data_IF_095444370101
#
_entry.id   IF_095444370101
#
_cell.length_a   1.000
_cell.length_b   1.000
_cell.length_c   1.000
_cell.angle_alpha   90.00
_cell.angle_beta   90.00
_cell.angle_gamma   90.00
#
_symmetry.space_group_name_H-M   'P 1'
#
loop_
_entity.id
_entity.type
_entity.pdbx_description
1 polymer ?
#
# COMPACT_ATOMS: atom_id res chain seq x y z
N UNK A 1 -10.34 13.55 -14.70
CA UNK A 1 -9.85 12.56 -13.57
C UNK A 1 -8.65 13.19 -14.00
N UNK A 2 -7.92 12.79 -12.43
CA UNK A 2 -5.67 13.13 -12.43
C UNK A 2 -5.44 11.72 -13.02
N UNK A 3 -4.00 12.21 -13.63
CA UNK A 3 -3.53 11.40 -14.19
C UNK A 3 -3.55 9.95 -13.29
N UNK A 4 -2.61 10.10 -11.94
CA UNK A 4 -2.78 9.17 -11.07
C UNK A 4 -3.94 8.34 -10.64
N UNK A 5 -4.90 9.21 -10.87
CA UNK A 5 -6.25 8.42 -10.53
C UNK A 5 -6.12 7.34 -11.89
N UNK A 6 -6.49 7.50 -13.09
CA UNK A 6 -6.10 6.69 -13.91
C UNK A 6 -5.23 5.48 -14.21
N UNK A 7 -3.69 6.03 -13.50
CA UNK A 7 -2.72 4.98 -13.16
C UNK A 7 -2.91 3.76 -12.50
N UNK A 8 -3.66 4.34 -11.35
CA UNK A 8 -4.43 3.42 -10.14
C UNK A 8 -5.43 2.25 -10.53
N UNK A 9 -6.61 2.84 -12.01
CA UNK A 9 -7.17 2.09 -12.46
C UNK A 9 -6.81 1.12 -13.24
N UNK A 10 -6.16 1.52 -14.09
CA UNK A 10 -5.36 1.25 -15.55
C UNK A 10 -4.30 0.17 -15.06
N UNK A 11 -3.14 0.21 -14.30
CA UNK A 11 -2.41 -0.65 -13.58
C UNK A 11 -3.10 -1.48 -12.91
N UNK A 12 -3.47 -1.30 -12.05
CA UNK A 12 -3.67 -1.92 -10.56
C UNK A 12 -5.55 -2.38 -10.62
N UNK A 13 -6.19 -1.61 -10.36
CA UNK A 13 -7.79 -2.51 -10.58
C UNK A 13 -7.91 -3.32 -11.85
N UNK A 14 -7.77 -2.96 -12.95
CA UNK A 14 -7.75 -3.90 -14.33
C UNK A 14 -7.20 -5.09 -13.93
N UNK A 15 -6.40 -5.39 -12.72
CA UNK A 15 -5.68 -6.76 -12.70
C UNK A 15 -6.65 -8.01 -12.30
N UNK A 16 -7.75 -6.87 -11.65
CA UNK A 16 -8.95 -8.07 -10.56
C UNK A 16 -7.99 -8.43 -9.70
N UNK A 17 -7.27 -8.37 -9.09
CA UNK A 17 -6.47 -8.93 -8.50
C UNK A 17 -5.97 -7.81 -7.06
N UNK A 18 -5.92 -6.52 -7.27
CA UNK A 18 -6.05 -5.56 -6.65
C UNK A 18 -7.57 -4.99 -6.27
N UNK A 19 -7.57 -4.97 -4.69
CA UNK A 19 -8.85 -4.54 -4.39
C UNK A 19 -9.12 -2.87 -4.41
N UNK A 20 -8.69 -2.54 -3.71
CA UNK A 20 -7.68 -0.81 -3.58
C UNK A 20 -6.65 -0.26 -3.82
N UNK A 21 -6.61 0.77 -4.44
CA UNK A 21 -4.96 1.46 -3.68
C UNK A 21 -5.20 3.15 -4.09
N UNK A 22 -3.74 3.69 -3.28
CA UNK A 22 -3.73 4.92 -3.39
C UNK A 22 -2.33 5.45 -3.19
N UNK A 23 -2.08 6.52 -3.50
CA UNK A 23 -0.45 7.23 -3.72
C UNK A 23 -0.75 8.48 -2.38
N UNK A 24 0.67 8.10 -1.99
CA UNK A 24 0.86 9.03 -0.61
C UNK A 24 2.21 10.00 -1.41
N UNK A 25 1.88 11.38 -1.41
CA UNK A 25 3.14 11.64 -1.68
C UNK A 25 4.05 12.13 -0.33
N UNK A 26 4.89 11.72 -0.35
CA UNK A 26 5.97 12.02 0.80
C UNK A 26 6.44 13.01 1.38
N UNK A 27 6.26 14.20 0.34
CA UNK A 27 6.75 15.24 1.29
C UNK A 27 5.41 16.32 1.62
N UNK A 28 4.62 16.04 0.60
CA UNK A 28 3.10 16.38 1.07
C UNK A 28 2.47 15.83 2.02
N UNK A 29 3.17 14.94 2.54
CA UNK A 29 2.53 13.95 3.67
C UNK A 29 0.97 13.51 3.67
N UNK A 30 0.39 14.09 2.29
CA UNK A 30 -1.29 13.38 2.06
C UNK A 30 -0.89 12.42 0.68
N UNK A 31 -2.67 12.17 0.68
CA UNK A 31 -2.92 11.01 -0.04
C UNK A 31 -3.02 12.11 -1.12
N UNK A 32 -2.74 11.56 -2.43
CA UNK A 32 -2.61 12.68 -3.61
C UNK A 32 -3.69 12.23 -4.63
N UNK A 33 -3.74 10.52 -4.57
CA UNK A 33 -5.09 9.80 -5.25
C UNK A 33 -5.11 8.42 -4.73
N UNK A 34 -6.74 7.80 -5.04
CA UNK A 34 -7.33 6.82 -3.99
C UNK A 34 -8.17 6.42 -5.03
N UNK A 35 -8.52 4.81 -5.03
CA UNK A 35 -9.24 4.37 -5.84
C UNK A 35 -10.79 4.51 -5.31
N UNK A 36 -12.06 5.10 -5.95
CA UNK A 36 -13.24 4.71 -5.72
C UNK A 36 -13.63 4.43 -4.74
N UNK A 37 -13.80 4.63 -3.12
CA UNK A 37 -14.39 4.41 -2.10
C UNK A 37 -13.38 4.09 -1.25
N UNK A 38 -12.16 4.32 -1.72
CA UNK A 38 -10.98 4.29 -0.79
C UNK A 38 -10.58 4.95 -0.31
N UNK A 39 -10.70 5.41 1.32
CA UNK A 39 -10.37 6.33 2.14
C UNK A 39 -9.45 5.83 2.98
N UNK A 40 -7.39 6.86 2.98
CA UNK A 40 -7.34 6.20 3.79
C UNK A 40 -6.72 7.30 4.68
N UNK A 41 -6.76 7.01 5.87
CA UNK A 41 -6.47 8.28 7.43
C UNK A 41 -4.91 8.83 6.97
N UNK A 42 -4.89 10.01 6.96
CA UNK A 42 -3.87 10.57 7.51
C UNK A 42 -2.64 10.24 8.25
N UNK A 43 -3.25 9.85 9.26
CA UNK A 43 -2.82 9.07 10.29
C UNK A 43 -2.07 7.74 9.75
N UNK A 44 -2.48 7.01 8.93
CA UNK A 44 -1.95 6.00 8.65
C UNK A 44 -1.11 6.58 7.34
N UNK A 45 -1.06 7.26 6.48
CA UNK A 45 -0.59 7.77 5.38
C UNK A 45 0.86 7.98 6.28
N UNK A 46 0.89 9.20 6.80
CA UNK A 46 2.19 9.35 8.08
C UNK A 46 2.94 8.40 8.38
N UNK A 47 1.96 7.55 9.31
CA UNK A 47 2.53 6.25 9.99
C UNK A 47 3.06 5.38 8.76
N UNK A 48 2.50 5.12 7.92
CA UNK A 48 3.51 4.68 6.62
C UNK A 48 4.96 5.43 5.90
N UNK A 49 5.03 6.49 5.82
CA UNK A 49 6.22 7.16 5.68
C UNK A 49 6.86 7.10 6.56
N UNK A 50 6.96 7.16 8.10
CA UNK A 50 7.60 6.92 9.31
C UNK A 50 7.99 5.98 8.93
N UNK A 51 7.05 4.45 8.47
CA UNK A 51 7.46 3.33 8.97
C UNK A 51 8.79 2.91 7.87
N UNK A 52 8.73 3.85 6.43
CA UNK A 52 10.18 3.30 5.89
C UNK A 52 11.21 4.05 5.99
N UNK A 53 11.48 4.77 7.20
CA UNK A 53 12.20 5.87 7.24
C UNK A 53 12.66 5.20 8.71
N UNK A 54 12.02 4.46 10.09
CA UNK A 54 12.56 4.47 10.88
C UNK A 54 11.70 3.17 11.46
N UNK A 55 11.28 2.70 10.88
CA UNK A 55 10.51 1.77 11.72
C UNK A 55 10.99 0.02 11.02
N UNK A 56 11.20 -0.09 10.02
CA UNK A 56 11.08 -1.24 9.36
C UNK A 56 11.44 -2.34 10.15
N UNK A 57 12.77 -2.37 11.02
CA UNK A 57 12.91 -3.15 11.89
C UNK A 57 11.83 -3.77 12.64
N UNK A 58 10.70 -2.86 13.20
CA UNK A 58 9.41 -3.22 14.41
C UNK A 58 8.54 -3.65 13.31
N UNK A 59 8.28 -3.32 12.61
CA UNK A 59 7.61 -3.92 11.41
C UNK A 59 7.70 -5.29 11.00
N UNK A 60 8.79 -5.50 10.47
CA UNK A 60 9.40 -7.09 10.28
C UNK A 60 8.94 -7.73 11.77
N UNK A 61 8.93 -7.58 12.93
CA UNK A 61 8.97 -8.01 14.24
C UNK A 61 7.24 -8.29 14.83
N UNK A 62 7.01 -7.07 14.70
CA UNK A 62 5.59 -6.59 15.37
C UNK A 62 4.37 -6.94 14.08
N UNK A 63 4.72 -6.95 12.85
CA UNK A 63 3.59 -5.95 11.62
C UNK A 63 3.21 -4.60 11.75
N UNK A 64 2.17 -4.39 11.41
CA UNK A 64 1.73 -3.43 11.38
C UNK A 64 0.11 -3.03 11.58
N UNK A 65 -0.08 -1.81 11.95
CA UNK A 65 -1.94 -1.66 11.92
C UNK A 65 -2.18 -0.56 11.04
N UNK A 66 -3.04 -0.62 9.62
CA UNK A 66 -3.73 0.31 9.15
C UNK A 66 -5.40 -0.54 8.70
N UNK A 67 -5.96 1.37 8.99
CA UNK A 67 -7.52 1.07 9.15
C UNK A 67 -7.92 0.34 9.94
N UNK A 68 -7.24 -0.02 11.01
CA UNK A 68 -7.92 -0.81 12.35
C UNK A 68 -7.77 -2.34 12.27
N UNK A 69 -6.96 -3.09 11.49
CA UNK A 69 -6.56 -3.97 11.15
C UNK A 69 -4.64 -4.32 11.51
N UNK A 70 -4.57 -4.72 12.49
CA UNK A 70 -3.48 -5.84 12.44
C UNK A 70 -2.71 -6.83 11.54
N UNK A 71 -1.53 -6.16 10.45
CA UNK A 71 -1.21 -7.01 9.87
C UNK A 71 0.31 -7.81 9.81
N UNK A 72 0.37 -8.94 9.87
CA UNK A 72 1.79 -9.55 10.09
C UNK A 72 2.74 -9.12 8.97
N UNK A 73 3.93 -8.74 8.98
CA UNK A 73 5.35 -8.97 8.12
C UNK A 73 5.15 -10.40 7.54
N UNK A 74 5.18 -10.20 5.89
CA UNK A 74 5.75 -11.06 4.93
C UNK A 74 7.42 -10.64 4.11
N UNK A 75 6.80 -9.35 4.22
CA UNK A 75 8.42 -8.21 3.74
C UNK A 75 8.56 -6.75 3.95
N UNK A 76 9.86 -6.76 4.47
CA UNK A 76 10.29 -5.49 4.90
C UNK A 76 10.95 -4.64 4.74
N UNK A 77 11.32 -4.09 3.72
CA UNK A 77 12.87 -3.32 3.55
C UNK A 77 12.63 -1.73 2.97
N UNK A 78 13.83 -1.37 2.32
CA UNK A 78 13.51 0.04 1.82
C UNK A 78 12.94 0.96 1.46
N UNK A 79 12.46 -0.23 -0.21
CA UNK A 79 11.64 -0.18 -1.16
C UNK A 79 10.29 -0.54 -0.74
N UNK A 80 10.18 -1.50 -0.09
CA UNK A 80 9.19 -2.22 0.19
C UNK A 80 8.44 -3.15 0.95
N UNK A 81 7.35 -3.04 1.60
CA UNK A 81 6.32 -3.45 2.85
C UNK A 81 5.43 -4.35 2.37
N UNK A 82 5.50 -5.85 2.50
CA UNK A 82 4.15 -6.89 2.27
C UNK A 82 4.20 -7.46 3.45
N UNK A 83 2.36 -6.94 3.76
CA UNK A 83 1.82 -7.11 5.12
C UNK A 83 0.58 -7.99 4.89
N UNK A 84 0.14 -8.90 5.97
CA UNK A 84 -1.24 -10.30 5.27
C UNK A 84 -1.55 -10.52 6.78
N UNK A 85 -3.09 -10.43 6.31
CA UNK A 85 -3.86 -10.79 7.66
C UNK A 85 -4.91 -11.77 6.91
N UNK A 86 -5.69 -12.05 7.76
CA UNK A 86 -6.93 -13.62 7.69
C UNK A 86 -7.77 -13.03 6.43
N UNK A 87 -7.86 -11.76 6.56
CA UNK A 87 -8.89 -10.87 5.35
C UNK A 87 -8.22 -10.60 4.27
N UNK A 88 -6.81 -10.50 3.88
CA UNK A 88 -5.96 -10.12 2.68
C UNK A 88 -4.79 -9.45 3.04
N UNK A 89 -4.36 -8.82 2.27
CA UNK A 89 -3.11 -8.22 2.47
C UNK A 89 -2.56 -6.69 1.97
N UNK A 90 -1.95 -6.04 2.49
CA UNK A 90 -1.62 -4.71 2.34
C UNK A 90 0.11 -4.28 1.40
N UNK A 91 0.33 -4.21 0.43
CA UNK A 91 1.48 -4.15 -0.11
C UNK A 91 1.74 -2.15 -0.48
N UNK A 92 3.51 -1.94 0.12
CA UNK A 92 3.35 -0.73 -0.08
C UNK A 92 4.34 -0.99 -0.62
N UNK A 93 4.93 0.11 -1.37
CA UNK A 93 6.14 0.25 -2.49
C UNK A 93 6.45 1.89 -2.72
N UNK A 94 7.40 2.08 -2.41
CA UNK A 94 8.04 3.50 -1.55
C UNK A 94 9.12 4.05 -3.13
N UNK A 95 8.73 4.86 -4.06
CA UNK A 95 9.42 5.44 -4.68
C UNK A 95 10.27 7.03 -4.32
N UNK A 96 11.20 7.85 -4.66
CA UNK A 96 11.84 8.88 -4.39
C UNK A 96 10.51 10.00 -3.84
N UNK A 97 9.40 9.75 -4.12
CA UNK A 97 8.58 10.91 -3.56
C UNK A 97 7.02 10.31 -3.49
N UNK A 98 6.72 8.71 -3.69
CA UNK A 98 5.60 8.70 -3.47
C UNK A 98 5.77 7.26 -2.86
N UNK A 99 4.70 6.92 -2.15
CA UNK A 99 4.25 5.79 -1.37
C UNK A 99 3.38 5.19 -2.31
N UNK A 100 3.23 4.09 -3.09
CA UNK A 100 1.91 3.28 -3.64
C UNK A 100 1.35 2.26 -2.62
N UNK A 101 -0.05 2.59 -2.40
CA UNK A 101 -0.08 1.42 -1.27
C UNK A 101 -1.50 0.74 -1.88
N UNK A 102 -1.74 -0.74 -2.09
CA UNK A 102 -2.57 -1.36 -2.07
C UNK A 102 -2.95 -2.12 -1.63
N UNK A 103 -4.49 -3.11 -1.82
CA UNK A 103 -4.94 -4.47 -0.66
C UNK A 103 -5.50 -5.00 -1.70
N UNK A 104 -5.17 -6.40 -1.69
CA UNK A 104 -5.73 -7.61 -1.78
C UNK A 104 -6.71 -8.20 -0.90
N UNK A 105 -7.90 -8.85 -0.97
CA UNK A 105 -8.76 -9.97 -0.39
C UNK A 105 -8.48 -11.57 -0.69
N UNK A 106 -8.89 -12.11 0.37
CA UNK A 106 -9.17 -13.36 0.19
C UNK A 106 -9.95 -13.81 -1.41
N UNK A 107 -9.23 -14.30 -1.60
CA UNK A 107 -9.70 -14.80 -3.36
C UNK A 107 -8.85 -14.27 -4.30
N UNK A 108 -8.10 -13.79 -4.37
CA UNK A 108 -7.36 -12.76 -4.89
C UNK A 108 -5.77 -13.22 -5.07
N UNK A 109 -4.67 -13.57 -5.92
CA UNK A 109 -3.61 -13.99 -5.97
C UNK A 109 -2.50 -13.01 -5.19
N UNK A 110 -1.95 -12.86 -4.21
CA UNK A 110 -1.17 -11.86 -3.63
C UNK A 110 -0.01 -11.85 -4.42
N UNK A 111 0.85 -12.52 -5.40
CA UNK A 111 1.78 -12.42 -6.33
C UNK A 111 1.21 -11.73 -7.28
N UNK A 112 -0.07 -11.40 -7.69
CA UNK A 112 -0.74 -10.70 -9.18
C UNK A 112 -0.25 -9.29 -8.73
N UNK A 113 -1.15 -9.19 -7.18
CA UNK A 113 -0.95 -7.47 -6.37
C UNK A 113 0.22 -7.21 -6.20
N UNK A 114 1.00 -8.00 -5.74
CA UNK A 114 2.50 -7.80 -5.62
C UNK A 114 3.29 -7.35 -6.75
N UNK A 115 3.57 -7.67 -7.96
CA UNK A 115 3.26 -7.43 -9.46
C UNK A 115 3.29 -6.40 -10.08
N UNK A 116 2.18 -6.12 -9.90
CA UNK A 116 0.88 -4.90 -10.41
C UNK A 116 1.29 -3.55 -9.62
N UNK A 117 2.12 -3.43 -8.67
CA UNK A 117 2.40 -2.93 -7.39
C UNK A 117 3.84 -2.45 -7.45
N UNK A 118 4.61 -3.47 -7.82
CA UNK A 118 6.00 -3.19 -7.96
C UNK A 118 6.34 -2.46 -9.32
N UNK A 119 5.66 -2.90 -10.46
CA UNK A 119 5.67 -2.43 -11.71
C UNK A 119 5.32 -1.01 -12.22
N UNK A 120 4.65 -0.59 -11.28
CA UNK A 120 3.65 0.87 -11.10
C UNK A 120 4.71 2.32 -11.47
#
# INVERSE_FOLDING_TARGET
>A
MSQLQALLNDGLIRTKHVENAAIININERKVCASTSGFYVPPENAINLIYTFYNNLMQVRREGLYFKQKHYKCVRADEDSIYLKNVHGGLIAVKTNAFILIATYKVGMYPSVCVEAVEKL
#
